data_IF_073503186858
#
_entry.id   IF_073503186858
#
_cell.length_a   1.000
_cell.length_b   1.000
_cell.length_c   1.000
_cell.angle_alpha   90.00
_cell.angle_beta   90.00
_cell.angle_gamma   90.00
#
_symmetry.space_group_name_H-M   'P 1'
#
loop_
_entity.id
_entity.type
_entity.pdbx_description
1 polymer ?
#
# COMPACT_ATOMS: atom_id res chain seq x y z
N UNK A 1 20.67 4.21 13.15
CA UNK A 1 20.72 2.76 12.74
C UNK A 1 20.47 2.47 11.30
N UNK A 2 21.57 2.07 10.47
CA UNK A 2 20.92 2.00 9.15
C UNK A 2 19.97 0.38 8.53
N UNK A 3 19.13 1.26 7.96
CA UNK A 3 18.38 -0.05 7.55
C UNK A 3 18.12 -0.06 6.18
N UNK A 4 18.02 -1.06 5.70
CA UNK A 4 17.89 -1.54 4.40
C UNK A 4 15.79 -1.89 3.94
N UNK A 5 15.70 -1.23 3.75
CA UNK A 5 14.54 -1.68 3.56
C UNK A 5 13.91 -2.13 1.86
N UNK A 6 13.28 -3.64 2.23
CA UNK A 6 12.68 -4.33 0.94
C UNK A 6 11.19 -4.16 0.54
N UNK A 7 11.20 -4.28 -0.83
CA UNK A 7 9.87 -4.59 -1.46
C UNK A 7 9.59 -5.29 -2.34
N UNK A 8 9.66 -6.71 -2.40
CA UNK A 8 9.73 -7.92 -2.93
C UNK A 8 8.69 -8.13 -3.78
N UNK A 9 8.59 -7.84 -5.40
CA UNK A 9 7.24 -8.26 -5.74
C UNK A 9 7.59 -9.71 -6.74
N UNK A 10 7.10 -10.28 -7.51
CA UNK A 10 7.39 -11.09 -8.46
C UNK A 10 8.80 -11.51 -9.23
N UNK A 11 8.59 -9.98 -9.66
CA UNK A 11 9.85 -9.67 -10.90
C UNK A 11 10.53 -8.73 -11.21
N UNK A 12 9.83 -7.54 -9.61
CA UNK A 12 11.04 -6.55 -9.12
C UNK A 12 10.98 -6.27 -7.71
N UNK A 13 12.13 -5.57 -7.26
CA UNK A 13 12.42 -5.61 -5.90
C UNK A 13 12.55 -4.19 -5.84
N UNK A 14 11.86 -3.25 -4.86
CA UNK A 14 12.22 -1.84 -4.65
C UNK A 14 13.15 -1.91 -3.54
N UNK A 15 13.96 -0.91 -3.13
CA UNK A 15 14.59 -0.74 -1.79
C UNK A 15 15.08 0.84 -1.41
N UNK A 16 14.95 0.91 -0.18
CA UNK A 16 15.86 2.53 0.40
C UNK A 16 16.60 1.47 1.41
N UNK A 17 17.36 2.61 1.59
CA UNK A 17 18.67 2.47 2.59
C UNK A 17 18.15 3.61 3.08
N UNK A 18 18.06 3.41 4.89
CA UNK A 18 17.77 4.56 5.68
C UNK A 18 18.55 4.70 6.50
N UNK A 19 19.13 5.71 7.56
CA UNK A 19 19.57 6.11 8.33
C UNK A 19 19.10 6.56 9.56
N UNK A 20 18.59 5.76 10.55
CA UNK A 20 17.38 6.18 11.15
C UNK A 20 18.10 6.74 12.63
N UNK A 21 17.83 8.00 12.80
CA UNK A 21 18.28 8.38 14.08
C UNK A 21 17.05 8.56 15.35
N UNK A 22 16.01 8.56 15.14
CA UNK A 22 14.63 8.33 15.78
C UNK A 22 13.36 8.29 14.40
N UNK A 23 12.08 7.73 15.35
CA UNK A 23 11.16 8.31 14.89
C UNK A 23 10.88 8.94 13.34
N UNK A 24 11.27 9.93 13.62
CA UNK A 24 11.12 11.19 13.26
C UNK A 24 12.14 11.99 12.38
N UNK A 25 13.54 11.68 12.78
CA UNK A 25 14.74 11.80 12.23
C UNK A 25 15.29 10.75 11.74
N UNK A 26 15.76 10.98 10.35
CA UNK A 26 16.22 10.26 9.55
C UNK A 26 16.83 11.25 7.99
N UNK A 27 17.78 9.89 7.79
CA UNK A 27 18.55 10.34 6.19
C UNK A 27 18.38 9.21 5.38
N UNK A 28 17.96 9.78 4.08
CA UNK A 28 17.49 8.82 2.95
C UNK A 28 19.09 8.78 1.79
N UNK A 29 19.39 7.84 2.54
CA UNK A 29 21.11 7.29 2.02
C UNK A 29 21.20 6.54 0.51
N UNK A 30 20.09 6.13 0.23
CA UNK A 30 19.94 5.59 -1.44
C UNK A 30 18.49 4.74 -1.61
N UNK A 31 18.42 5.33 -2.68
CA UNK A 31 17.02 3.87 -3.49
C UNK A 31 16.93 3.68 -4.57
N UNK A 32 16.37 2.66 -4.52
CA UNK A 32 16.22 1.64 -5.96
C UNK A 32 15.57 0.89 -6.33
N UNK A 33 15.49 0.02 -7.55
CA UNK A 33 14.89 -0.65 -8.35
C UNK A 33 15.18 -1.61 -9.22
N UNK A 34 15.24 -2.86 -8.80
CA UNK A 34 15.43 -4.30 -9.66
C UNK A 34 14.17 -4.38 -10.40
N UNK A 35 14.60 -5.05 -11.77
CA UNK A 35 13.18 -5.05 -12.30
C UNK A 35 13.73 -6.05 -13.03
N UNK A 36 12.49 -6.57 -13.75
CA UNK A 36 12.60 -7.69 -14.48
C UNK A 36 13.05 -8.80 -14.09
N UNK A 37 13.40 -9.20 -13.02
CA UNK A 37 13.53 -10.28 -12.43
C UNK A 37 12.89 -11.74 -12.87
N UNK A 38 14.14 -12.39 -13.39
CA UNK A 38 13.60 -14.24 -14.15
C UNK A 38 13.82 -13.90 -15.59
N UNK A 39 13.81 -12.65 -15.97
CA UNK A 39 13.88 -12.22 -17.63
C UNK A 39 15.17 -12.91 -18.14
N UNK A 40 15.70 -12.56 -19.21
CA UNK A 40 17.03 -12.13 -20.07
C UNK A 40 17.83 -10.56 -19.79
N UNK A 41 17.06 -9.77 -19.60
CA UNK A 41 17.49 -8.37 -19.28
C UNK A 41 17.17 -7.76 -18.27
N UNK A 42 17.40 -8.46 -16.90
CA UNK A 42 16.67 -7.03 -16.21
C UNK A 42 17.88 -5.78 -16.44
N UNK A 43 17.48 -4.92 -14.72
CA UNK A 43 17.70 -3.86 -14.80
C UNK A 43 18.08 -3.25 -13.53
N UNK A 44 19.15 -3.14 -13.23
CA UNK A 44 19.22 -2.46 -11.57
C UNK A 44 19.32 -0.77 -11.91
N UNK A 45 18.52 0.15 -11.31
CA UNK A 45 18.43 1.44 -10.93
C UNK A 45 18.41 2.06 -9.87
N UNK A 46 19.82 2.73 -9.41
CA UNK A 46 20.53 2.97 -8.45
C UNK A 46 20.32 4.62 -7.94
N UNK A 47 20.09 5.32 -7.15
CA UNK A 47 20.40 6.42 -6.99
C UNK A 47 20.70 6.90 -5.42
N UNK A 48 22.15 7.17 -5.13
CA UNK A 48 22.16 7.11 -3.92
C UNK A 48 22.20 9.03 -3.73
N UNK A 49 21.47 9.25 -2.36
CA UNK A 49 21.60 10.81 -2.07
C UNK A 49 22.21 11.86 -2.62
N UNK A 50 22.81 12.41 -3.41
CA UNK A 50 23.58 13.96 -3.59
C UNK A 50 24.63 13.23 -5.21
N UNK A 51 24.26 11.77 -5.03
CA UNK A 51 25.07 11.57 -6.33
C UNK A 51 23.83 11.34 -7.46
N UNK A 52 24.76 11.23 -8.60
CA UNK A 52 24.07 10.49 -10.14
C UNK A 52 23.28 9.31 -10.06
N UNK A 53 22.61 9.03 -10.88
CA UNK A 53 21.66 7.99 -11.05
C UNK A 53 22.23 7.18 -11.43
N UNK A 54 22.69 5.59 -11.13
CA UNK A 54 22.84 4.88 -11.62
C UNK A 54 21.99 3.95 -12.27
N UNK A 55 22.27 3.12 -13.68
CA UNK A 55 21.40 2.55 -14.25
C UNK A 55 22.27 1.37 -15.28
N UNK A 56 21.61 -0.25 -14.49
CA UNK A 56 23.03 -1.17 -15.15
C UNK A 56 21.74 -2.02 -16.11
N UNK A 57 22.09 -2.97 -16.98
CA UNK A 57 21.52 -3.81 -17.77
C UNK A 57 22.21 -4.76 -17.16
N UNK A 58 21.27 -6.09 -16.88
CA UNK A 58 22.26 -7.31 -16.56
C UNK A 58 21.48 -8.21 -16.40
N UNK A 59 22.10 -9.43 -16.72
CA UNK A 59 20.86 -10.74 -15.89
C UNK A 59 21.04 -11.23 -15.06
N UNK A 60 19.63 -11.19 -14.36
CA UNK A 60 19.15 -11.06 -13.07
C UNK A 60 18.21 -12.13 -13.08
N UNK A 61 18.60 -13.71 -13.24
CA UNK A 61 17.88 -15.06 -12.94
C UNK A 61 17.13 -15.06 -11.84
N UNK A 62 17.16 -14.83 -9.94
CA UNK A 62 16.37 -14.51 -9.32
C UNK A 62 17.01 -12.98 -8.26
N UNK A 63 15.92 -13.46 -7.56
CA UNK A 63 16.05 -12.49 -6.52
C UNK A 63 17.54 -12.50 -5.09
N UNK A 64 17.83 -13.67 -5.14
CA UNK A 64 19.20 -13.32 -4.64
C UNK A 64 20.38 -12.49 -5.59
N UNK A 65 20.14 -13.19 -7.02
CA UNK A 65 21.07 -12.18 -7.95
C UNK A 65 20.28 -10.65 -7.99
N UNK A 66 19.71 -10.46 -7.68
CA UNK A 66 18.91 -9.15 -7.96
C UNK A 66 19.54 -8.45 -6.06
N UNK A 67 19.47 -8.95 -5.09
CA UNK A 67 20.17 -8.64 -3.93
C UNK A 67 21.34 -8.48 -3.42
N UNK A 68 22.16 -9.08 -4.48
CA UNK A 68 23.44 -8.83 -4.53
C UNK A 68 23.78 -7.37 -5.63
N UNK A 69 23.25 -7.59 -6.69
CA UNK A 69 23.19 -6.34 -7.28
C UNK A 69 23.09 -4.99 -6.49
N UNK A 70 22.11 -5.02 -5.72
CA UNK A 70 21.96 -3.99 -4.75
C UNK A 70 22.91 -4.05 -3.86
N UNK A 71 23.39 -5.02 -2.83
CA UNK A 71 24.56 -4.79 -2.08
C UNK A 71 25.75 -3.84 -2.72
N UNK A 72 26.05 -4.60 -3.92
CA UNK A 72 26.84 -4.45 -5.21
C UNK A 72 26.87 -2.17 -5.18
N UNK A 73 25.83 -2.26 -5.74
CA UNK A 73 25.43 -0.84 -6.02
C UNK A 73 25.74 -0.09 -4.63
N UNK A 74 25.18 0.00 -3.60
CA UNK A 74 25.30 0.54 -2.03
C UNK A 74 26.79 0.42 -2.11
N UNK A 75 27.57 -0.65 -2.27
CA UNK A 75 29.19 -0.63 -1.93
C UNK A 75 30.19 -0.13 -2.70
N UNK A 76 29.48 0.48 -3.84
CA UNK A 76 30.06 1.00 -4.93
C UNK A 76 31.37 2.09 -4.77
N UNK A 77 32.24 2.43 -5.09
CA UNK A 77 33.33 3.49 -4.41
C UNK A 77 32.43 5.02 -5.58
N UNK A 78 31.69 4.83 -6.44
CA UNK A 78 31.23 5.97 -7.24
C UNK A 78 29.72 6.48 -6.83
N UNK A 79 28.82 5.09 -7.13
CA UNK A 79 27.75 5.44 -6.62
C UNK A 79 27.13 5.34 -5.46
N UNK A 80 27.73 4.58 -4.44
CA UNK A 80 27.11 4.08 -3.71
C UNK A 80 27.90 4.96 -2.28
N UNK A 81 27.17 4.20 -0.94
CA UNK A 81 27.32 4.54 -0.06
C UNK A 81 27.48 4.03 1.15
N UNK A 82 27.97 2.95 0.62
CA UNK A 82 28.80 2.46 2.55
C UNK A 82 29.75 2.42 2.09
N UNK A 83 30.31 1.64 3.22
CA UNK A 83 31.86 1.45 3.19
C UNK A 83 32.03 -0.06 3.84
N UNK A 84 31.34 -1.14 4.23
CA UNK A 84 31.18 -2.24 4.47
C UNK A 84 29.71 -2.84 4.02
N UNK A 85 29.47 -3.79 4.29
CA UNK A 85 28.09 -4.91 4.40
C UNK A 85 27.76 -4.87 6.19
N UNK A 86 28.90 -4.52 6.57
CA UNK A 86 28.56 -4.40 8.45
C UNK A 86 27.83 -3.27 8.60
N UNK A 87 27.84 -2.31 7.62
CA UNK A 87 27.38 -0.74 8.39
C UNK A 87 25.97 -1.18 7.68
N UNK A 88 25.00 -2.27 7.44
CA UNK A 88 24.12 -2.72 7.47
C UNK A 88 23.51 -3.09 8.94
N UNK A 89 22.82 -2.44 10.16
CA UNK A 89 22.62 -3.54 10.87
C UNK A 89 21.16 -3.60 10.92
N UNK A 90 20.36 -3.49 10.15
CA UNK A 90 18.45 -4.44 10.13
C UNK A 90 18.58 -4.49 8.96
N UNK A 91 17.52 -5.36 7.86
CA UNK A 91 16.71 -5.41 6.94
C UNK A 91 15.34 -5.35 7.47
N UNK A 92 14.71 -4.50 6.91
CA UNK A 92 13.18 -4.39 6.75
C UNK A 92 12.16 -4.64 5.81
N UNK A 93 10.95 -5.89 5.57
CA UNK A 93 10.71 -6.64 4.83
C UNK A 93 9.24 -5.83 4.86
N UNK A 94 8.67 -5.53 3.59
CA UNK A 94 7.00 -5.54 3.31
C UNK A 94 6.26 -6.73 3.25
N UNK A 95 5.72 -7.14 3.72
CA UNK A 95 5.14 -8.57 3.31
C UNK A 95 3.71 -8.47 3.27
N UNK A 96 2.88 -8.83 1.97
CA UNK A 96 1.75 -8.74 1.83
C UNK A 96 0.71 -9.14 2.72
N UNK A 97 0.55 -10.53 3.00
CA UNK A 97 -0.28 -10.61 4.04
C UNK A 97 0.14 -11.41 4.64
N UNK A 98 -0.66 -11.90 6.14
CA UNK A 98 0.04 -12.03 7.38
C UNK A 98 -1.33 -13.10 8.00
N UNK A 99 -2.13 -13.22 6.90
CA UNK A 99 -3.17 -13.92 7.60
C UNK A 99 -3.66 -13.61 8.99
N UNK A 100 -4.48 -14.21 10.07
CA UNK A 100 -4.50 -14.50 11.52
C UNK A 100 -3.75 -14.50 12.54
N UNK A 101 -2.31 -14.75 11.66
CA UNK A 101 -0.88 -14.67 12.80
C UNK A 101 -0.23 -14.06 12.80
N UNK A 102 0.00 -12.72 12.05
CA UNK A 102 0.40 -11.87 11.99
C UNK A 102 -0.08 -10.54 12.30
N UNK A 103 -0.35 -10.14 13.61
CA UNK A 103 -1.03 -8.83 13.90
C UNK A 103 -0.13 -7.81 13.93
N UNK A 104 1.24 -8.25 14.23
CA UNK A 104 2.51 -6.96 14.09
C UNK A 104 3.32 -7.81 13.61
N UNK A 105 4.27 -5.92 13.02
CA UNK A 105 5.88 -6.61 12.68
C UNK A 105 6.54 -7.44 13.84
N UNK A 106 7.26 -8.64 13.03
CA UNK A 106 8.14 -9.26 13.97
C UNK A 106 9.17 -9.73 13.38
N UNK A 107 10.50 -9.97 14.07
CA UNK A 107 11.64 -10.61 13.93
C UNK A 107 11.68 -11.56 13.13
N UNK A 108 12.42 -12.05 11.86
CA UNK A 108 12.27 -12.88 11.06
C UNK A 108 13.08 -14.48 11.56
N UNK A 109 12.55 -15.07 12.16
CA UNK A 109 12.50 -16.30 12.71
C UNK A 109 12.50 -17.82 11.72
N UNK A 110 13.11 -18.47 11.38
CA UNK A 110 12.70 -19.85 10.55
C UNK A 110 11.33 -20.22 10.67
N UNK A 111 11.33 -19.90 12.21
CA UNK A 111 9.19 -20.81 12.40
C UNK A 111 8.93 -19.96 11.71
N UNK A 112 8.60 -18.40 11.74
CA UNK A 112 8.12 -17.27 11.19
C UNK A 112 8.12 -17.56 9.64
N UNK A 113 9.28 -17.87 8.86
CA UNK A 113 9.32 -18.32 7.74
C UNK A 113 8.22 -19.64 7.17
N UNK A 114 8.39 -20.19 8.22
CA UNK A 114 7.77 -21.42 7.83
C UNK A 114 5.76 -21.36 7.82
N UNK A 115 6.06 -20.25 8.88
CA UNK A 115 4.35 -19.72 9.17
C UNK A 115 3.91 -18.52 8.18
N UNK A 116 5.13 -18.11 7.47
CA UNK A 116 4.96 -16.97 6.05
C UNK A 116 4.27 -18.28 4.84
N UNK A 117 4.90 -19.42 4.86
CA UNK A 117 4.59 -19.94 3.76
C UNK A 117 3.50 -20.25 3.64
N UNK A 118 2.49 -20.79 5.19
CA UNK A 118 1.47 -21.44 5.19
C UNK A 118 0.43 -20.42 4.75
N UNK A 119 0.95 -19.27 5.07
CA UNK A 119 0.49 -17.81 4.45
C UNK A 119 0.03 -17.75 3.24
N UNK A 120 0.56 -17.99 2.38
CA UNK A 120 0.55 -17.65 0.92
C UNK A 120 0.12 -18.23 0.28
N UNK A 121 -1.12 -19.27 1.20
CA UNK A 121 -2.45 -19.37 0.42
C UNK A 121 -3.43 -18.40 0.10
N UNK A 122 -3.53 -17.26 0.68
CA UNK A 122 -4.04 -16.10 1.08
C UNK A 122 -3.88 -15.07 -0.23
N UNK A 123 -2.48 -15.32 -0.28
CA UNK A 123 -1.77 -13.93 -1.05
C UNK A 123 -0.76 -14.35 -2.26
N UNK A 124 -1.13 -15.70 -3.43
CA UNK A 124 -0.48 -16.67 -3.71
C UNK A 124 0.60 -15.60 -4.90
N UNK A 125 0.26 -14.82 -5.32
CA UNK A 125 0.73 -13.72 -6.16
C UNK A 125 2.34 -12.89 -5.74
N UNK A 126 1.66 -12.85 -4.67
CA UNK A 126 2.66 -11.72 -3.43
C UNK A 126 3.86 -12.69 -2.51
N UNK A 127 3.07 -13.58 -1.41
CA UNK A 127 3.87 -13.91 -0.52
C UNK A 127 5.37 -14.57 -0.65
N UNK A 128 4.69 -15.12 -1.97
CA UNK A 128 6.34 -16.28 -2.33
C UNK A 128 7.21 -15.45 -2.72
N UNK A 129 7.18 -14.53 -3.62
CA UNK A 129 7.80 -13.20 -3.51
C UNK A 129 8.37 -12.58 -2.33
N UNK A 130 7.91 -12.31 -1.55
CA UNK A 130 8.42 -11.67 -0.17
C UNK A 130 8.87 -12.54 0.64
N UNK A 131 9.00 -14.11 0.40
CA UNK A 131 9.70 -15.19 0.91
C UNK A 131 10.97 -15.51 0.46
N UNK A 132 10.81 -15.38 -0.76
CA UNK A 132 11.90 -15.35 -1.95
C UNK A 132 13.13 -14.28 -1.50
N UNK A 133 12.55 -12.79 -1.39
CA UNK A 133 13.16 -11.76 -0.82
C UNK A 133 14.15 -12.13 0.62
N UNK A 134 13.19 -12.15 1.45
CA UNK A 134 13.66 -12.69 3.01
C UNK A 134 15.09 -13.95 2.69
N UNK A 135 14.84 -15.39 2.14
CA UNK A 135 15.65 -16.20 1.78
C UNK A 135 17.09 -15.83 1.22
N UNK A 136 16.80 -14.76 0.16
CA UNK A 136 17.88 -13.96 -0.79
C UNK A 136 18.40 -13.09 0.10
N UNK A 137 17.84 -12.54 1.67
CA UNK A 137 18.43 -11.78 2.68
C UNK A 137 19.57 -12.43 3.37
N UNK A 138 18.82 -13.63 3.80
CA UNK A 138 19.58 -14.23 4.33
C UNK A 138 20.82 -15.15 3.96
N UNK A 139 20.70 -15.91 2.67
CA UNK A 139 22.16 -16.26 2.02
C UNK A 139 23.20 -14.96 1.97
N UNK A 140 22.98 -13.43 1.63
CA UNK A 140 23.62 -12.39 1.45
C UNK A 140 24.16 -11.69 2.55
N UNK A 141 23.24 -11.62 3.88
CA UNK A 141 23.47 -10.62 4.88
C UNK A 141 23.07 -12.14 5.95
N UNK A 142 23.78 -12.94 6.46
CA UNK A 142 23.48 -14.03 7.13
C UNK A 142 22.85 -13.45 8.66
N UNK A 143 23.99 -12.77 8.99
CA UNK A 143 24.25 -11.65 10.89
C UNK A 143 22.97 -10.74 11.15
N UNK A 144 22.41 -10.26 9.94
CA UNK A 144 21.83 -8.82 9.98
C UNK A 144 20.03 -9.36 10.25
N UNK A 145 19.57 -8.84 11.59
CA UNK A 145 18.55 -9.03 11.57
C UNK A 145 17.55 -8.66 10.72
N UNK A 146 16.86 -9.27 10.30
CA UNK A 146 15.22 -9.37 9.56
C UNK A 146 14.35 -8.88 10.07
N UNK A 147 13.23 -8.35 9.73
CA UNK A 147 11.72 -7.86 10.11
C UNK A 147 10.71 -8.09 9.67
N UNK A 148 10.34 -8.79 9.28
CA UNK A 148 8.44 -8.29 8.33
C UNK A 148 7.61 -7.86 9.01
N UNK A 149 7.29 -6.64 7.77
CA UNK A 149 5.88 -5.31 8.26
C UNK A 149 4.62 -6.21 7.27
N UNK A 150 3.75 -6.35 7.90
CA UNK A 150 2.68 -6.92 7.08
C UNK A 150 1.66 -5.57 6.87
N UNK A 151 1.03 -6.08 5.43
CA UNK A 151 0.14 -4.91 5.02
C UNK A 151 -1.10 -5.42 6.08
N UNK A 152 -1.58 -6.52 6.23
CA UNK A 152 -2.63 -6.72 6.92
C UNK A 152 -2.33 -6.26 8.34
N UNK A 153 -1.50 -6.11 9.20
CA UNK A 153 -1.80 -5.89 10.65
C UNK A 153 -2.04 -5.36 11.16
N UNK A 154 -2.49 -3.73 10.45
CA UNK A 154 -2.46 -2.30 10.96
C UNK A 154 -4.04 -2.60 10.89
N UNK A 155 -4.83 -3.77 10.06
CA UNK A 155 -6.16 -3.68 10.17
C UNK A 155 -7.22 -4.84 11.13
N UNK A 156 -6.23 -5.75 11.83
CA UNK A 156 -6.28 -6.85 13.02
C UNK A 156 -6.97 -5.95 13.85
N UNK A 157 -7.04 -4.94 14.47
CA UNK A 157 -7.74 -4.38 15.40
C UNK A 157 -9.32 -4.23 14.90
N UNK A 158 -10.01 -4.35 13.76
CA UNK A 158 -11.46 -4.31 13.16
C UNK A 158 -12.24 -5.53 13.97
N UNK A 159 -12.99 -4.95 14.77
CA UNK A 159 -14.09 -6.07 15.09
C UNK A 159 -14.64 -6.74 14.25
N UNK A 160 -15.33 -8.16 15.23
CA UNK A 160 -16.24 -9.22 14.27
C UNK A 160 -16.80 -8.89 13.42
N UNK A 161 -17.94 -8.05 13.65
CA UNK A 161 -18.87 -7.27 12.47
C UNK A 161 -18.59 -6.86 11.51
N UNK A 162 -17.11 -6.38 12.11
CA UNK A 162 -17.06 -5.59 10.56
C UNK A 162 -15.81 -6.79 9.34
N UNK A 163 -15.20 -7.19 10.23
CA UNK A 163 -14.40 -8.37 9.00
C UNK A 163 -15.16 -9.77 8.44
N UNK A 164 -16.28 -9.91 9.65
CA UNK A 164 -16.95 -11.58 9.17
C UNK A 164 -17.67 -11.08 7.84
N UNK A 165 -17.70 -11.78 6.83
CA UNK A 165 -18.73 -12.15 5.79
C UNK A 165 -19.69 -13.01 6.12
N UNK A 166 -21.11 -12.37 5.81
CA UNK A 166 -22.46 -13.22 5.41
C UNK A 166 -22.54 -14.39 4.76
N UNK A 167 -21.42 -15.34 5.08
CA UNK A 167 -21.41 -16.49 4.61
C UNK A 167 -21.38 -18.01 5.55
N UNK A 168 -21.51 -18.79 5.17
CA UNK A 168 -21.45 -20.21 6.15
C UNK A 168 -20.17 -19.60 7.19
N UNK A 169 -20.56 -19.85 8.35
CA UNK A 169 -19.30 -19.16 9.39
C UNK A 169 -18.50 -20.60 9.15
N UNK A 170 -18.72 -21.82 8.81
CA UNK A 170 -17.67 -22.90 8.55
C UNK A 170 -16.36 -22.61 7.40
N UNK A 171 -16.38 -21.85 6.57
CA UNK A 171 -15.87 -21.19 6.02
C UNK A 171 -14.96 -20.21 6.20
N UNK A 172 -15.05 -19.76 7.68
CA UNK A 172 -14.33 -18.75 8.00
C UNK A 172 -13.26 -19.62 8.91
N UNK A 173 -13.70 -20.78 9.74
CA UNK A 173 -12.90 -21.74 10.62
C UNK A 173 -12.16 -22.44 9.74
N UNK A 174 -12.64 -22.86 8.40
CA UNK A 174 -11.59 -23.94 7.65
C UNK A 174 -10.56 -23.30 6.97
N UNK A 175 -10.94 -22.06 6.50
CA UNK A 175 -10.43 -21.77 5.53
C UNK A 175 -9.90 -20.03 5.67
N UNK A 176 -10.55 -19.49 7.12
CA UNK A 176 -9.98 -18.18 7.13
C UNK A 176 -10.89 -17.13 6.42
N UNK A 177 -12.16 -17.41 5.71
CA UNK A 177 -12.28 -16.65 4.84
C UNK A 177 -13.15 -15.51 6.19
N UNK A 178 -12.48 -14.26 5.94
CA UNK A 178 -13.12 -12.77 6.45
C UNK A 178 -12.31 -11.85 5.42
N UNK A 179 -12.37 -10.41 5.58
CA UNK A 179 -11.77 -9.19 5.62
C UNK A 179 -11.03 -9.01 6.49
N UNK A 180 -9.55 -8.96 5.36
CA UNK A 180 -7.86 -9.17 5.73
C UNK A 180 -7.81 -7.37 5.70
N UNK A 181 -7.61 -6.74 4.74
CA UNK A 181 -7.41 -5.56 4.74
C UNK A 181 -6.05 -5.60 3.77
N UNK A 182 -5.75 -4.26 3.29
CA UNK A 182 -4.04 -3.94 2.68
C UNK A 182 -3.66 -2.79 2.99
N UNK A 183 -2.70 -1.94 2.79
CA UNK A 183 -1.89 -0.91 2.56
C UNK A 183 -2.03 -0.17 3.86
N UNK A 184 -2.16 -1.59 5.50
CA UNK A 184 -1.98 -1.35 6.60
C UNK A 184 -1.20 -0.41 6.65
N UNK A 185 0.05 -0.39 6.18
CA UNK A 185 1.71 0.04 6.21
C UNK A 185 1.00 2.02 6.62
N UNK A 186 0.46 2.27 5.26
CA UNK A 186 0.22 3.50 4.76
C UNK A 186 -0.81 3.76 5.63
N UNK A 187 -1.94 2.95 5.95
CA UNK A 187 -3.42 3.59 6.23
C UNK A 187 -2.74 4.00 8.02
N UNK A 188 -1.63 3.87 8.98
CA UNK A 188 -1.01 3.86 9.88
C UNK A 188 -0.02 4.55 10.02
N UNK A 189 0.68 5.16 9.04
CA UNK A 189 1.73 6.00 9.07
C UNK A 189 0.97 7.39 8.91
N UNK A 190 -0.35 7.38 7.29
CA UNK A 190 -0.66 8.56 7.24
C UNK A 190 -2.03 8.97 8.20
N UNK A 191 -2.41 8.26 8.96
CA UNK A 191 -3.08 8.77 9.95
C UNK A 191 -2.93 8.84 11.20
N UNK A 192 -1.84 8.78 11.68
CA UNK A 192 -0.94 9.31 12.90
C UNK A 192 -0.49 10.46 12.62
N UNK A 193 0.61 10.82 11.31
CA UNK A 193 1.15 12.01 10.60
C UNK A 193 0.07 13.10 10.59
N UNK A 194 -1.36 12.92 9.58
CA UNK A 194 -2.58 13.06 9.55
C UNK A 194 -3.10 14.36 10.38
N UNK A 195 -3.25 13.09 11.41
CA UNK A 195 -3.68 13.96 12.81
C UNK A 195 -2.77 14.91 13.82
N UNK A 196 -1.39 14.18 13.75
CA UNK A 196 -0.70 15.80 14.23
C UNK A 196 -0.66 16.86 13.37
N UNK A 197 -0.54 16.52 11.79
CA UNK A 197 -0.54 17.79 11.07
C UNK A 197 -1.93 18.59 10.83
N UNK A 198 -2.88 17.91 11.32
CA UNK A 198 -4.39 18.65 11.69
C UNK A 198 -4.28 19.13 12.77
N UNK A 199 -3.69 19.10 14.19
CA UNK A 199 -3.30 19.58 15.25
C UNK A 199 -4.64 18.61 16.26
N UNK A 200 -4.44 17.16 15.88
CA UNK A 200 -5.90 16.42 16.71
C UNK A 200 -4.89 15.27 17.19
N UNK A 201 -5.36 14.89 18.23
CA UNK A 201 -5.25 13.23 19.05
C UNK A 201 -6.04 12.38 18.30
N UNK A 202 -4.18 11.86 17.95
CA UNK A 202 -4.95 10.04 17.18
C UNK A 202 -5.73 9.73 18.25
N UNK A 203 -5.40 9.52 19.58
CA UNK A 203 -6.12 8.56 20.32
C UNK A 203 -7.76 9.08 20.94
N UNK A 204 -8.15 10.57 20.53
CA UNK A 204 -9.63 10.88 20.48
C UNK A 204 -10.12 10.76 18.92
N UNK A 205 -9.54 11.12 18.30
CA UNK A 205 -10.14 11.55 16.82
C UNK A 205 -10.81 10.07 15.68
N UNK A 206 -11.77 10.59 14.80
CA UNK A 206 -12.16 9.36 14.21
C UNK A 206 -11.86 10.07 12.12
N UNK A 207 -10.62 9.10 12.18
CA UNK A 207 -10.17 9.46 10.84
C UNK A 207 -10.22 8.51 9.47
N UNK A 208 -10.55 9.10 8.36
CA UNK A 208 -10.91 8.16 7.26
C UNK A 208 -9.27 8.53 6.15
N UNK A 209 -9.03 7.36 6.00
CA UNK A 209 -7.61 7.06 5.25
C UNK A 209 -7.41 7.09 3.60
N UNK A 210 -7.63 7.29 2.71
CA UNK A 210 -8.20 7.41 1.16
C UNK A 210 -6.89 7.31 0.46
N UNK A 211 -6.00 5.93 0.60
CA UNK A 211 -4.78 5.23 -0.46
C UNK A 211 -5.57 5.08 -1.38
N UNK A 212 -4.91 6.12 -2.57
CA UNK A 212 -5.57 5.99 -3.74
C UNK A 212 -4.36 5.72 -4.90
N UNK A 213 -4.11 5.00 -5.40
CA UNK A 213 -3.02 4.30 -6.24
C UNK A 213 -4.00 3.45 -7.61
N UNK A 214 -2.97 2.95 -7.57
CA UNK A 214 -3.24 1.80 -8.69
C UNK A 214 -3.81 0.70 -8.80
N UNK A 215 -3.04 0.41 -7.24
CA UNK A 215 -4.09 0.16 -6.22
C UNK A 215 -4.77 0.81 -5.32
N UNK A 216 -6.01 0.71 -4.82
CA UNK A 216 -6.76 1.92 -3.89
C UNK A 216 -7.69 0.86 -2.78
N UNK A 217 -7.43 1.99 -1.69
CA UNK A 217 -8.16 1.31 -0.17
C UNK A 217 -8.74 2.56 0.35
N UNK A 218 -9.93 2.60 1.01
CA UNK A 218 -10.11 3.51 2.12
C UNK A 218 -10.41 2.41 3.48
N UNK A 219 -9.62 3.49 4.82
CA UNK A 219 -9.92 2.59 6.00
C UNK A 219 -10.88 3.79 6.78
N UNK A 220 -11.64 3.27 8.10
CA UNK A 220 -12.18 3.72 8.82
C UNK A 220 -10.87 3.63 10.47
N UNK A 221 -10.48 4.52 10.91
CA UNK A 221 -9.38 4.96 11.74
C UNK A 221 -9.70 5.39 13.35
N UNK A 222 -10.47 4.62 14.45
CA UNK A 222 -10.79 5.31 15.53
C UNK A 222 -9.82 5.36 16.13
N UNK A 223 -9.29 6.15 17.19
CA UNK A 223 -8.16 6.20 18.30
C UNK A 223 -7.36 5.35 17.96
N UNK A 224 -6.82 5.71 16.36
CA UNK A 224 -5.47 5.20 15.90
C UNK A 224 -5.42 3.59 16.05
N UNK A 225 -6.97 2.64 15.74
CA UNK A 225 -6.74 2.08 15.46
C UNK A 225 -8.02 1.36 13.94
N UNK A 226 -7.56 1.27 12.94
CA UNK A 226 -8.90 -0.06 11.76
C UNK A 226 -9.80 -0.20 12.55
N UNK A 227 -10.75 0.14 11.99
CA UNK A 227 -12.43 -0.64 12.54
C UNK A 227 -12.74 -0.98 11.06
N UNK A 228 -12.52 -0.45 10.30
CA UNK A 228 -13.07 -1.11 8.53
C UNK A 228 -12.37 -0.37 7.72
N UNK A 229 -11.79 -1.42 6.53
CA UNK A 229 -11.08 -0.82 5.47
C UNK A 229 -11.88 -1.73 3.98
N UNK A 230 -11.99 -0.78 2.67
CA UNK A 230 -12.21 -1.30 0.97
C UNK A 230 -12.20 -3.00 0.95
N UNK A 231 -10.84 -3.27 1.13
CA UNK A 231 -10.19 -4.18 0.90
C UNK A 231 -10.25 -5.48 1.97
N UNK A 232 -10.47 -6.75 0.81
CA UNK A 232 -11.53 -7.88 1.51
C UNK A 232 -10.47 -8.78 1.89
N UNK A 233 -10.94 -10.26 1.87
CA UNK A 233 -10.02 -11.27 1.33
C UNK A 233 -8.73 -11.24 1.15
N UNK A 234 -9.04 -10.71 -0.12
CA UNK A 234 -8.21 -10.06 -1.35
C UNK A 234 -7.90 -8.63 -1.53
N UNK A 235 -6.77 -8.62 -2.13
CA UNK A 235 -7.15 -6.79 -2.67
C UNK A 235 -8.18 -6.59 -3.78
N UNK A 236 -9.13 -6.92 -4.08
CA UNK A 236 -9.94 -7.13 -5.17
C UNK A 236 -11.19 -6.08 -4.89
N UNK A 237 -11.46 -6.31 -3.51
CA UNK A 237 -12.75 -6.05 -3.23
C UNK A 237 -12.40 -4.63 -2.71
N UNK A 238 -13.64 -3.48 -2.78
CA UNK A 238 -13.72 -2.30 -2.68
C UNK A 238 -13.95 -0.84 -3.90
N UNK A 239 -13.05 -0.43 -3.99
CA UNK A 239 -13.39 0.40 -4.98
C UNK A 239 -12.65 0.26 -6.26
N UNK A 240 -13.57 1.41 -7.17
CA UNK A 240 -12.86 0.84 -8.61
C UNK A 240 -11.32 1.33 -8.64
N UNK A 241 -10.04 -0.09 -9.59
CA UNK A 241 -9.12 0.41 -8.97
C UNK A 241 -8.55 -0.02 -11.25
N UNK A 242 -6.90 0.20 -11.10
CA UNK A 242 -6.35 0.31 -12.41
C UNK A 242 -6.94 -0.60 -13.01
N UNK A 243 -6.67 -2.21 -12.81
CA UNK A 243 -7.49 -3.51 -13.20
C UNK A 243 -8.43 -4.16 -12.83
N UNK A 244 -8.56 -3.62 -11.30
CA UNK A 244 -9.28 -4.56 -10.71
C UNK A 244 -10.81 -3.81 -10.45
N UNK A 245 -11.56 -4.60 -10.49
CA UNK A 245 -13.06 -4.42 -10.65
C UNK A 245 -13.86 -3.74 -9.38
N UNK A 246 -13.20 -3.72 -8.53
CA UNK A 246 -13.58 -3.50 -6.74
C UNK A 246 -15.08 -4.70 -6.44
N UNK A 247 -15.92 -3.82 -6.01
CA UNK A 247 -16.99 -4.06 -5.92
C UNK A 247 -18.21 -4.69 -6.93
N UNK A 248 -17.83 -5.80 -6.65
CA UNK A 248 -19.24 -6.45 -7.72
C UNK A 248 -20.25 -7.46 -7.16
N UNK A 249 -21.79 -7.73 -7.68
CA UNK A 249 -22.53 -8.45 -7.23
C UNK A 249 -21.85 -9.67 -7.57
N UNK A 250 -21.86 -10.83 -6.12
CA UNK A 250 -21.38 -12.67 -6.68
C UNK A 250 -22.14 -13.30 -8.19
N UNK A 251 -23.34 -13.09 -8.12
CA UNK A 251 -24.18 -13.56 -8.90
C UNK A 251 -23.51 -12.96 -10.26
N UNK A 252 -22.85 -12.02 -10.41
CA UNK A 252 -22.36 -11.13 -11.56
C UNK A 252 -21.43 -12.49 -12.36
N UNK A 253 -20.97 -12.58 -11.07
CA UNK A 253 -19.36 -13.76 -11.37
C UNK A 253 -19.86 -15.04 -12.02
N UNK A 254 -20.24 -15.50 -11.56
CA UNK A 254 -21.18 -16.86 -11.58
C UNK A 254 -21.98 -17.00 -13.41
N UNK A 255 -22.37 -15.69 -13.55
CA UNK A 255 -23.13 -15.63 -14.69
C UNK A 255 -22.67 -15.41 -15.69
N UNK A 256 -21.41 -14.34 -15.45
CA UNK A 256 -20.65 -14.63 -16.62
C UNK A 256 -19.47 -15.72 -17.13
N UNK A 257 -19.00 -16.74 -15.73
CA UNK A 257 -18.41 -18.01 -15.49
C UNK A 257 -19.28 -18.32 -16.86
N UNK A 258 -20.79 -18.40 -16.77
CA UNK A 258 -21.53 -19.32 -17.16
C UNK A 258 -21.66 -18.92 -18.74
N UNK A 259 -21.89 -17.59 -19.04
CA UNK A 259 -22.06 -17.30 -20.55
C UNK A 259 -20.68 -17.87 -21.11
N UNK A 260 -19.99 -17.27 -20.60
CA UNK A 260 -17.87 -17.01 -21.50
C UNK A 260 -17.65 -18.55 -21.16
N UNK A 261 -18.36 -19.66 -20.53
CA UNK A 261 -17.45 -20.95 -19.91
C UNK A 261 -16.09 -20.83 -19.58
N UNK A 262 -15.95 -19.66 -18.47
CA UNK A 262 -14.72 -18.97 -17.81
C UNK A 262 -14.71 -20.21 -16.79
N UNK A 263 -13.11 -20.82 -16.58
CA UNK A 263 -13.00 -21.48 -15.66
C UNK A 263 -12.87 -20.78 -14.58
N UNK A 264 -13.11 -20.98 -13.04
CA UNK A 264 -12.61 -20.14 -11.91
C UNK A 264 -11.09 -18.97 -12.26
N UNK A 265 -10.15 -19.81 -12.68
CA UNK A 265 -8.96 -18.83 -12.91
C UNK A 265 -9.53 -18.02 -13.90
N UNK A 266 -9.32 -18.07 -15.29
CA UNK A 266 -9.88 -17.12 -16.15
C UNK A 266 -10.68 -16.32 -15.68
N UNK A 267 -11.96 -16.23 -14.86
CA UNK A 267 -12.80 -15.74 -14.60
C UNK A 267 -12.04 -14.75 -13.33
N UNK A 268 -11.23 -14.64 -12.07
CA UNK A 268 -10.49 -14.69 -11.65
C UNK A 268 -9.35 -13.35 -12.21
N UNK A 269 -8.76 -13.92 -13.39
CA UNK A 269 -8.28 -13.31 -14.49
C UNK A 269 -8.97 -11.61 -14.75
N UNK A 270 -10.21 -11.81 -15.21
CA UNK A 270 -11.10 -10.88 -15.45
C UNK A 270 -11.30 -10.24 -14.62
N UNK A 271 -11.70 -10.18 -13.41
CA UNK A 271 -11.57 -9.69 -12.34
C UNK A 271 -10.60 -8.96 -11.77
N UNK A 272 -9.48 -9.25 -11.55
CA UNK A 272 -8.34 -8.71 -11.48
C UNK A 272 -7.46 -7.71 -12.42
N UNK A 273 -7.34 -8.25 -13.65
CA UNK A 273 -6.44 -7.61 -14.38
C UNK A 273 -6.86 -7.43 -15.94
N UNK A 274 -8.17 -7.43 -16.26
CA UNK A 274 -9.05 -7.10 -16.89
C UNK A 274 -10.56 -6.14 -17.49
N UNK A 275 -10.12 -5.66 -15.77
CA UNK A 275 -11.85 -4.93 -15.06
C UNK A 275 -11.26 -3.30 -14.86
N UNK A 276 -11.68 -2.84 -13.58
CA UNK A 276 -11.08 -1.25 -13.13
C UNK A 276 -11.50 -0.44 -14.51
N UNK A 277 -10.56 0.42 -14.57
CA UNK A 277 -10.45 1.44 -15.70
C UNK A 277 -10.19 1.37 -16.39
N UNK A 278 -8.96 0.43 -16.70
CA UNK A 278 -8.43 -0.21 -18.07
C UNK A 278 -9.96 -0.79 -18.78
N UNK A 279 -10.84 -1.86 -17.97
CA UNK A 279 -11.94 -2.19 -18.58
C UNK A 279 -12.98 -1.58 -18.46
N UNK A 280 -13.51 -0.42 -17.85
CA UNK A 280 -14.54 0.47 -17.92
C UNK A 280 -14.69 1.40 -19.02
N UNK A 281 -13.32 1.80 -19.35
CA UNK A 281 -12.81 3.14 -20.05
C UNK A 281 -12.50 2.20 -21.33
N UNK A 282 -11.64 1.50 -21.72
CA UNK A 282 -11.29 0.32 -22.70
C UNK A 282 -10.06 1.41 -23.20
N UNK A 283 -9.14 2.02 -22.40
CA UNK A 283 -8.45 3.21 -22.81
C UNK A 283 -6.86 2.56 -22.06
N UNK A 284 -6.96 2.74 -20.49
CA UNK A 284 -6.07 2.59 -20.06
C UNK A 284 -6.19 2.21 -18.30
N UNK A 285 -5.07 1.92 -17.98
CA UNK A 285 -5.34 1.47 -16.42
C UNK A 285 -4.78 2.55 -15.49
N UNK A 286 -4.20 3.67 -16.17
CA UNK A 286 -3.84 4.73 -15.32
C UNK A 286 -4.68 5.88 -15.58
N UNK A 287 -5.22 6.72 -14.74
CA UNK A 287 -6.15 7.79 -13.95
C UNK A 287 -5.29 9.23 -14.97
N UNK A 288 -4.24 8.99 -15.21
CA UNK A 288 -4.01 10.27 -15.96
C UNK A 288 -3.83 10.13 -17.37
N UNK A 289 -4.19 8.89 -18.19
CA UNK A 289 -4.47 9.12 -20.02
C UNK A 289 -6.06 9.11 -19.44
N UNK A 290 -6.88 8.59 -18.56
CA UNK A 290 -8.23 8.88 -18.33
C UNK A 290 -8.61 10.47 -18.60
N UNK A 291 -8.05 11.19 -17.63
CA UNK A 291 -8.11 12.85 -17.05
C UNK A 291 -7.55 13.19 -18.38
N UNK A 292 -6.64 12.78 -19.49
CA UNK A 292 -6.42 13.72 -20.83
C UNK A 292 -7.63 12.97 -21.49
N UNK A 293 -7.75 11.76 -21.80
CA UNK A 293 -8.61 10.94 -22.56
C UNK A 293 -10.64 11.94 -22.45
N UNK A 294 -10.69 12.04 -20.87
CA UNK A 294 -11.71 12.80 -20.36
C UNK A 294 -11.70 14.12 -20.96
N UNK A 295 -10.80 14.98 -21.09
CA UNK A 295 -10.91 16.32 -21.47
C UNK A 295 -10.71 16.88 -22.73
N UNK A 296 -10.69 15.37 -24.01
CA UNK A 296 -11.04 14.85 -25.57
C UNK A 296 -12.23 14.83 -25.94
N UNK A 297 -12.76 15.11 -24.69
CA UNK A 297 -14.12 14.32 -24.83
C UNK A 297 -14.85 13.04 -24.84
N UNK A 298 -14.05 12.21 -24.37
CA UNK A 298 -14.24 10.75 -24.22
C UNK A 298 -15.14 10.36 -23.44
N UNK A 299 -16.15 9.62 -23.79
CA UNK A 299 -17.66 9.49 -22.40
C UNK A 299 -17.36 8.43 -21.82
N UNK A 300 -16.64 6.83 -22.02
CA UNK A 300 -15.98 5.84 -21.07
C UNK A 300 -14.96 6.26 -20.21
N UNK A 301 -14.34 7.15 -20.49
CA UNK A 301 -12.77 7.67 -19.60
C UNK A 301 -14.05 8.67 -18.59
N UNK A 302 -14.44 9.30 -19.02
CA UNK A 302 -15.76 10.46 -18.08
C UNK A 302 -16.39 9.93 -16.80
N UNK A 303 -17.36 8.58 -17.81
CA UNK A 303 -17.97 7.70 -16.98
C UNK A 303 -17.04 6.71 -15.89
N UNK A 304 -15.37 6.51 -16.25
CA UNK A 304 -14.88 5.95 -15.36
C UNK A 304 -13.94 7.08 -14.05
N UNK A 305 -13.83 7.86 -14.64
CA UNK A 305 -13.92 9.28 -13.16
C UNK A 305 -14.56 9.40 -12.46
N UNK A 306 -16.45 9.39 -13.00
CA UNK A 306 -17.40 9.65 -12.28
C UNK A 306 -17.32 8.34 -11.22
N UNK A 307 -17.11 7.40 -11.86
CA UNK A 307 -17.46 5.68 -11.08
C UNK A 307 -16.38 5.37 -9.74
N UNK A 308 -14.93 6.46 -10.13
CA UNK A 308 -13.64 6.36 -8.98
C UNK A 308 -14.63 7.42 -7.99
N UNK A 309 -15.19 8.66 -8.50
CA UNK A 309 -15.27 10.01 -7.33
C UNK A 309 -16.35 9.13 -6.58
N UNK A 310 -17.32 8.58 -7.45
CA UNK A 310 -18.48 7.99 -6.56
C UNK A 310 -18.47 7.09 -5.44
N UNK A 311 -17.33 6.12 -5.43
CA UNK A 311 -16.90 4.98 -4.84
C UNK A 311 -16.29 5.66 -3.79
N UNK A 312 -15.28 6.30 -4.18
CA UNK A 312 -14.54 7.25 -3.09
C UNK A 312 -15.77 8.17 -1.73
N UNK A 313 -16.52 8.67 -2.48
CA UNK A 313 -17.58 9.65 -2.00
C UNK A 313 -18.36 8.40 -0.80
N UNK A 314 -18.87 7.48 -1.45
CA UNK A 314 -19.54 6.70 -0.77
C UNK A 314 -19.30 5.89 0.48
N UNK A 315 -17.75 5.23 0.29
CA UNK A 315 -17.32 4.76 1.25
C UNK A 315 -16.92 5.74 1.81
N UNK A 316 -16.93 6.76 2.28
CA UNK A 316 -16.05 8.44 3.22
C UNK A 316 -17.27 8.09 3.54
N UNK A 317 -18.93 8.45 3.45
CA UNK A 317 -20.86 8.09 3.80
C UNK A 317 -20.62 6.94 5.07
N UNK A 318 -19.96 5.99 4.64
CA UNK A 318 -19.90 4.69 4.64
C UNK A 318 -18.94 4.99 6.38
N UNK A 319 -18.29 5.09 6.21
CA UNK A 319 -17.30 5.01 7.61
C UNK A 319 -17.59 6.05 8.39
N UNK A 320 -18.00 7.18 7.48
CA UNK A 320 -18.25 8.21 8.62
C UNK A 320 -19.25 8.19 9.10
N UNK A 321 -20.78 7.17 8.61
CA UNK A 321 -22.02 6.32 9.67
C UNK A 321 -21.47 5.50 10.53
N UNK A 322 -20.53 4.44 10.36
CA UNK A 322 -20.51 3.35 11.19
C UNK A 322 -19.14 3.95 12.35
N UNK A 323 -18.10 4.98 12.31
CA UNK A 323 -17.76 5.92 13.57
C UNK A 323 -18.53 6.74 13.82
N UNK A 324 -19.92 7.40 13.28
CA UNK A 324 -20.68 8.27 13.93
C UNK A 324 -19.92 9.29 14.81
N UNK A 325 -19.76 9.83 12.76
CA UNK A 325 -19.06 10.88 12.83
C UNK A 325 -17.63 10.75 11.93
N UNK A 326 -16.84 11.74 11.90
CA UNK A 326 -15.20 12.05 11.44
C UNK A 326 -15.03 13.57 11.69
N UNK A 327 -13.37 13.46 11.76
CA UNK A 327 -12.70 14.41 12.33
C UNK A 327 -11.80 14.99 11.41
N UNK A 328 -11.15 13.65 10.32
CA UNK A 328 -10.36 14.07 9.63
C UNK A 328 -10.38 13.06 8.33
N UNK A 329 -10.28 13.46 7.10
CA UNK A 329 -10.45 12.78 5.62
C UNK A 329 -8.73 13.23 4.74
N UNK A 330 -8.07 12.12 5.19
CA UNK A 330 -7.05 12.32 4.31
C UNK A 330 -7.09 11.45 3.27
N UNK A 331 -6.02 12.83 1.83
CA UNK A 331 -5.87 11.95 0.64
C UNK A 331 -4.57 11.51 0.39
N UNK A 332 -4.09 10.14 0.11
CA UNK A 332 -2.71 9.68 0.05
C UNK A 332 -2.70 8.84 -1.52
N UNK A 333 -1.34 8.47 -1.53
CA UNK A 333 -0.88 7.52 -2.61
C UNK A 333 -0.89 8.62 -4.12
N UNK A 334 -0.83 7.83 -5.02
CA UNK A 334 -0.65 8.62 -5.90
C UNK A 334 -1.27 9.41 -6.84
N UNK A 335 -2.74 8.47 -7.03
CA UNK A 335 -3.71 9.42 -7.47
C UNK A 335 -4.04 10.66 -6.44
N UNK A 336 -4.49 10.19 -5.08
CA UNK A 336 -4.60 11.06 -3.87
C UNK A 336 -4.09 12.38 -3.76
N UNK A 337 -2.78 12.06 -3.94
CA UNK A 337 -1.25 13.21 -3.89
C UNK A 337 -1.12 14.08 -5.24
N UNK A 338 -1.61 13.50 -6.19
CA UNK A 338 -1.02 14.33 -7.11
C UNK A 338 -2.68 14.55 -8.21
N UNK A 339 -3.76 14.41 -8.17
CA UNK A 339 -5.00 14.66 -8.61
C UNK A 339 -6.08 15.48 -7.74
N UNK A 340 -5.41 16.83 -7.97
CA UNK A 340 -6.39 18.10 -7.39
C UNK A 340 -7.37 17.95 -7.84
N UNK A 341 -8.05 17.45 -9.44
CA UNK A 341 -9.30 17.45 -9.91
C UNK A 341 -10.19 16.12 -8.91
N UNK A 342 -9.47 15.16 -8.89
CA UNK A 342 -10.56 13.90 -8.02
C UNK A 342 -10.71 14.84 -7.18
N UNK A 343 -10.02 15.25 -5.65
CA UNK A 343 -9.95 15.61 -4.44
C UNK A 343 -11.53 16.58 -4.11
N UNK A 344 -11.28 17.68 -5.72
CA UNK A 344 -11.95 18.52 -5.70
C UNK A 344 -13.50 17.62 -5.82
N UNK A 345 -13.48 16.73 -6.56
CA UNK A 345 -14.76 15.82 -6.97
C UNK A 345 -15.65 15.38 -5.46
N UNK A 346 -14.75 15.19 -5.07
CA UNK A 346 -14.96 14.26 -3.60
C UNK A 346 -14.83 15.01 -2.46
N UNK A 347 -14.75 16.22 -2.35
CA UNK A 347 -15.00 17.05 -1.38
C UNK A 347 -16.46 17.91 -1.65
N UNK A 348 -16.35 18.46 -2.43
CA UNK A 348 -17.89 18.87 -3.16
C UNK A 348 -19.19 18.18 -2.74
N UNK A 349 -19.01 16.55 -2.96
CA UNK A 349 -19.86 15.74 -2.08
C UNK A 349 -20.02 15.78 -0.58
N UNK A 350 -19.21 16.15 -0.02
CA UNK A 350 -18.98 15.81 1.66
C UNK A 350 -19.39 17.30 2.96
N UNK A 351 -19.76 17.97 1.70
CA UNK A 351 -20.76 19.31 2.53
C UNK A 351 -21.67 19.31 3.58
N UNK A 352 -22.41 17.87 3.47
CA UNK A 352 -23.21 17.70 4.67
C UNK A 352 -22.37 16.70 6.28
N UNK A 353 -21.40 16.39 6.12
CA UNK A 353 -20.43 16.81 6.80
C UNK A 353 -19.68 17.90 7.46
N UNK A 354 -20.05 18.93 6.92
CA UNK A 354 -19.26 19.99 7.27
C UNK A 354 -17.95 20.27 7.11
N UNK A 355 -17.75 19.78 5.74
CA UNK A 355 -16.29 20.05 4.97
C UNK A 355 -16.85 21.46 4.20
N UNK A 356 -15.81 22.65 4.62
CA UNK A 356 -15.51 23.66 3.54
C UNK A 356 -14.32 23.75 2.92
N UNK A 357 -14.52 23.51 2.16
CA UNK A 357 -13.05 22.74 1.31
C UNK A 357 -12.60 23.80 0.61
N UNK A 358 -11.51 24.01 0.77
CA UNK A 358 -10.20 25.19 0.48
C UNK A 358 -9.30 24.68 -1.77
N UNK A 359 -10.68 25.66 -2.27
CA UNK A 359 -10.05 25.57 -3.53
C UNK A 359 -8.95 25.86 -4.30
N UNK A 360 -7.99 27.15 -3.23
CA UNK A 360 -6.64 27.57 -3.67
C UNK A 360 -5.50 26.47 -3.13
N UNK A 361 -6.11 26.32 -1.86
CA UNK A 361 -4.93 25.01 -0.96
C UNK A 361 -5.01 23.54 -2.07
N UNK A 362 -5.89 23.55 -2.64
CA UNK A 362 -6.11 22.11 -3.68
C UNK A 362 -5.29 22.21 -4.31
N UNK A 363 -4.67 23.08 -5.11
CA UNK A 363 -3.53 22.94 -6.22
C UNK A 363 -2.36 22.21 -6.04
N UNK A 364 -1.99 21.51 -4.98
CA UNK A 364 -0.91 21.32 -4.66
C UNK A 364 -0.76 19.76 -5.18
N UNK A 365 0.31 19.43 -5.29
CA UNK A 365 0.80 17.82 -5.27
C UNK A 365 2.15 17.48 -4.60
N UNK A 366 1.87 16.61 -4.15
CA UNK A 366 3.00 15.60 -3.50
C UNK A 366 3.76 16.40 -1.99
N UNK A 367 2.71 17.34 -1.43
CA UNK A 367 3.31 17.80 -0.39
C UNK A 367 1.71 18.15 0.87
N UNK A 368 2.39 17.67 1.53
CA UNK A 368 1.23 17.73 3.48
C UNK A 368 0.59 19.29 3.17
N UNK A 369 -0.48 19.01 2.75
CA UNK A 369 -1.52 20.61 3.03
C UNK A 369 -3.14 19.98 3.09
N UNK A 370 -3.15 21.06 4.42
CA UNK A 370 -4.93 21.54 4.68
C UNK A 370 -5.25 21.78 3.92
N UNK A 371 -6.53 21.33 3.19
CA UNK A 371 -7.41 21.50 1.94
C UNK A 371 -8.87 22.07 2.21
N UNK A 372 -8.93 22.15 3.51
CA UNK A 372 -10.40 23.00 4.40
C UNK A 372 -9.56 23.89 4.51
N UNK A 373 -11.03 24.82 4.51
CA UNK A 373 -11.01 26.45 5.37
C UNK A 373 -10.82 26.10 7.14
N UNK A 374 -10.45 26.85 7.58
CA UNK A 374 -10.15 27.17 9.13
C UNK A 374 -10.92 26.69 10.03
N UNK A 375 -12.54 27.00 9.16
CA UNK A 375 -13.86 27.00 10.00
C UNK A 375 -14.74 25.71 9.65
N UNK A 376 -14.14 24.85 9.19
CA UNK A 376 -14.38 23.58 8.73
C UNK A 376 -14.47 22.56 9.65
N UNK A 377 -15.87 22.15 9.81
CA UNK A 377 -16.05 21.26 10.92
C UNK A 377 -15.64 19.71 10.71
N UNK A 378 -15.36 19.11 9.43
CA UNK A 378 -14.21 18.09 9.48
C UNK A 378 -13.37 18.72 8.49
N UNK A 379 -11.76 18.46 8.94
CA UNK A 379 -10.66 18.32 8.16
C UNK A 379 -10.22 17.28 7.05
N UNK A 380 -10.01 18.27 5.74
CA UNK A 380 -9.55 17.11 4.79
C UNK A 380 -8.04 17.48 4.75
N UNK A 381 -7.27 16.87 4.74
CA UNK A 381 -5.91 17.08 4.08
C UNK A 381 -5.21 15.74 3.38
N UNK A 382 -4.41 16.71 1.85
CA UNK A 382 -3.46 15.81 1.55
C UNK A 382 -2.12 15.26 2.90
N UNK A 383 -1.40 14.35 2.55
CA UNK A 383 -0.57 13.97 3.47
C UNK A 383 0.16 12.43 2.56
N UNK A 384 1.69 12.67 2.19
CA UNK A 384 2.19 11.71 1.38
C UNK A 384 2.33 10.80 2.21
N UNK A 385 2.30 9.86 1.97
CA UNK A 385 2.80 8.32 2.28
C UNK A 385 4.26 8.23 2.40
N UNK A 386 4.91 7.34 3.06
CA UNK A 386 6.03 6.83 2.97
C UNK A 386 6.09 5.76 3.91
N UNK A 387 5.76 4.56 3.07
CA UNK A 387 5.70 2.93 3.58
C UNK A 387 7.03 2.57 4.05
N UNK A 388 8.06 2.82 3.24
CA UNK A 388 9.41 3.17 3.16
C UNK A 388 10.19 3.02 4.49
N UNK A 389 9.52 4.10 5.33
CA UNK A 389 10.13 4.94 6.44
C UNK A 389 9.36 4.27 7.63
N UNK A 390 8.12 3.85 7.68
CA UNK A 390 7.26 3.61 8.27
C UNK A 390 7.77 1.65 8.61
N UNK A 391 8.11 0.99 7.22
CA UNK A 391 8.96 -0.11 7.94
C UNK A 391 10.16 0.03 8.63
N UNK A 392 10.96 1.10 8.06
CA UNK A 392 12.07 1.07 8.89
C UNK A 392 11.91 1.32 10.46
N UNK A 393 10.91 1.87 10.41
CA UNK A 393 10.25 2.58 12.50
C UNK A 393 10.37 1.26 12.82
N UNK A 394 9.12 0.56 12.60
CA UNK A 394 8.98 -0.90 13.10
C UNK A 394 10.42 -1.39 13.05
N UNK A 395 11.20 -1.75 11.93
CA UNK A 395 12.62 -2.71 11.63
C UNK A 395 13.37 -2.35 13.09
N UNK A 396 13.56 -0.73 13.45
CA UNK A 396 14.58 -0.24 14.47
C UNK A 396 13.76 -0.56 15.85
N UNK A 397 12.43 -0.58 15.89
CA UNK A 397 12.44 -0.58 17.04
C UNK A 397 11.98 -2.29 17.60
N UNK A 398 11.51 -2.90 16.56
CA UNK A 398 11.96 -4.50 17.20
C UNK A 398 13.24 -4.90 17.24
N UNK A 399 14.10 -4.09 16.55
CA UNK A 399 15.61 -5.16 16.40
C UNK A 399 16.27 -4.33 18.00
N UNK A 400 16.12 -3.33 18.32
CA UNK A 400 16.56 -2.47 19.75
C UNK A 400 15.63 -3.07 21.16
N UNK A 401 14.64 -3.35 20.92
CA UNK A 401 13.91 -3.85 22.11
C UNK A 401 14.50 -5.72 22.35
N UNK A 402 14.89 -6.37 21.29
CA UNK A 402 15.66 -7.63 21.67
C UNK A 402 17.12 -7.68 21.62
N UNK A 403 17.78 -6.53 22.07
CA UNK A 403 18.83 -6.02 22.34
C UNK A 403 18.83 -5.62 24.00
N UNK A 404 17.80 -5.47 24.44
CA UNK A 404 17.62 -5.10 26.14
C UNK A 404 17.09 -6.37 26.52
#
# INVERSE_FOLDING_TARGET
MIILVLNCGSSSLKYQLLDMKSDEVYDLLAKGLVERIGMEAGCLKHQATGKEKFEKEMPIEDHTVGIKAVIDALLDKEYGVLSSLEDIEAVGHRVVHGAEEFVCSQLITDAVVEQLEKCSVFAPLHNPANILGIKAVSAVLPSVPQVGVFDTAFHQTMPSYAYMYALPYEYYEKYGIRRYGFHGTSHKYVSAKGAKFAGLDINYSKIITCHLGNGSSISAVVNGKSIDTTMGFTPLEGLIMGTRCGNVDPDVVTYIQEKEGLSAAEMSKVLNKKSGFLGLSCISSDARDLDAAANDGDLKAKLTLKKLTYDITKFIGAYAAAMNGVDLIVFTGGIGENNCRLRRRVCENLTYLGVKFDYDANVVRGQDTLLTLPDSKVKVALITTNEELMIARDTMHIVQNEEE
#
